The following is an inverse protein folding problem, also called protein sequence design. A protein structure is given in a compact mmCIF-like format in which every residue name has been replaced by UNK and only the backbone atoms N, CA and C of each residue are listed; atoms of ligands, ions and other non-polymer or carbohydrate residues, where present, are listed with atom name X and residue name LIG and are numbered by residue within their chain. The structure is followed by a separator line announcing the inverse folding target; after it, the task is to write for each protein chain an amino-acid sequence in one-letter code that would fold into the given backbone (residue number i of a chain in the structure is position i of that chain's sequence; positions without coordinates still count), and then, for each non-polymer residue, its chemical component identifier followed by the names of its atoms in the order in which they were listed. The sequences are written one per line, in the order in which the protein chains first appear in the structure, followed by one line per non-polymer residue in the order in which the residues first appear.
data_IF_747132494920
#
_entry.id   IF_747132494920
#
_cell.length_a   1.000
_cell.length_b   1.000
_cell.length_c   1.000
_cell.angle_alpha   90.00
_cell.angle_beta   90.00
_cell.angle_gamma   90.00
#
_symmetry.space_group_name_H-M   'P 1'
#
loop_
_entity.id
_entity.type
_entity.pdbx_description
1 polymer ?
#
# COMPACT_ATOMS: atom_id res chain seq x y z
N UNK A 1 14.20 11.56 -24.04
CA UNK A 1 12.78 11.45 -23.41
C UNK A 1 13.32 12.14 -22.41
N UNK A 2 11.96 13.21 -21.54
CA UNK A 2 11.99 13.51 -20.59
C UNK A 2 13.05 13.04 -19.25
N UNK A 3 13.82 13.37 -18.31
CA UNK A 3 14.64 12.55 -17.18
C UNK A 3 13.22 12.05 -16.33
N UNK A 4 13.22 10.80 -15.61
CA UNK A 4 12.63 10.17 -14.47
C UNK A 4 12.92 11.41 -13.04
N UNK A 5 11.47 11.85 -12.97
CA UNK A 5 11.51 12.51 -11.34
C UNK A 5 10.62 11.86 -10.56
N UNK A 6 11.36 10.84 -9.86
CA UNK A 6 10.59 10.25 -8.74
C UNK A 6 9.32 11.00 -7.58
N UNK A 7 9.97 12.38 -7.05
CA UNK A 7 9.64 13.08 -6.12
C UNK A 7 8.45 13.73 -6.67
N UNK A 8 7.98 14.09 -8.35
CA UNK A 8 7.01 14.76 -8.46
C UNK A 8 5.76 13.38 -9.30
N UNK A 9 6.08 12.07 -9.07
CA UNK A 9 5.17 11.06 -9.67
C UNK A 9 4.92 10.71 -8.39
N UNK A 10 5.68 9.65 -7.51
CA UNK A 10 5.02 9.34 -5.99
C UNK A 10 4.11 10.14 -5.74
N UNK A 11 4.44 11.73 -5.40
CA UNK A 11 3.46 12.50 -5.06
C UNK A 11 2.04 12.55 -5.66
N UNK A 12 2.50 12.88 -6.75
CA UNK A 12 0.97 12.45 -7.80
C UNK A 12 0.14 11.33 -7.33
N UNK A 13 0.72 10.35 -7.49
CA UNK A 13 0.08 9.18 -7.59
C UNK A 13 -0.81 8.69 -5.97
N UNK A 14 0.25 8.93 -4.76
CA UNK A 14 -0.32 8.99 -3.77
C UNK A 14 -1.39 9.94 -3.21
N UNK A 15 -1.24 11.20 -3.92
CA UNK A 15 -2.56 12.24 -3.58
C UNK A 15 -3.70 11.26 -4.41
N UNK A 16 -3.60 11.28 -5.80
CA UNK A 16 -4.90 10.34 -6.21
C UNK A 16 -5.32 9.03 -5.58
N UNK A 17 -4.18 8.32 -5.37
CA UNK A 17 -5.03 6.99 -4.16
C UNK A 17 -5.65 7.08 -2.91
N UNK A 18 -5.53 8.50 -2.55
CA UNK A 18 -6.06 8.78 -1.24
C UNK A 18 -7.31 9.66 -1.64
N UNK A 19 -7.40 10.29 -2.90
CA UNK A 19 -8.28 10.81 -3.35
C UNK A 19 -9.31 10.01 -3.80
N UNK A 20 -9.36 8.88 -4.40
CA UNK A 20 -10.39 8.03 -4.48
C UNK A 20 -10.48 6.77 -3.92
N UNK A 21 -9.92 7.24 -2.19
CA UNK A 21 -10.20 5.87 -1.64
C UNK A 21 -9.50 4.20 -2.41
N UNK A 22 -8.20 4.31 -3.20
CA UNK A 22 -8.17 3.47 -3.99
C UNK A 22 -8.13 2.25 -3.64
N UNK A 23 -7.52 2.28 -2.27
CA UNK A 23 -7.23 0.88 -1.33
C UNK A 23 -8.15 0.54 -0.07
N UNK A 24 -9.15 1.64 -0.26
CA UNK A 24 -10.67 1.18 0.28
C UNK A 24 -11.58 0.07 0.47
N UNK A 25 -10.83 -1.20 1.28
CA UNK A 25 -11.99 -2.38 0.98
C UNK A 25 -13.18 -2.12 1.51
N UNK A 26 -14.17 -2.68 0.58
CA UNK A 26 -15.98 -2.97 1.32
C UNK A 26 -16.54 -3.73 1.94
N UNK A 27 -17.14 -3.74 3.38
CA UNK A 27 -17.61 -5.08 3.93
C UNK A 27 -18.44 -5.93 2.59
N UNK A 28 -19.37 -5.15 2.08
CA UNK A 28 -20.33 -6.42 0.96
C UNK A 28 -19.97 -6.38 -0.29
N UNK A 29 -18.63 -6.29 -0.87
CA UNK A 29 -17.85 -6.64 -1.73
C UNK A 29 -18.14 -8.32 -1.95
N UNK A 30 -18.74 -8.41 -3.39
CA UNK A 30 -18.91 -9.52 -4.23
C UNK A 30 -18.31 -10.45 -4.45
N UNK A 31 -16.58 -9.56 -4.28
CA UNK A 31 -15.51 -10.12 -4.37
C UNK A 31 -14.67 -11.22 -3.21
N UNK A 32 -13.93 -12.16 -3.70
CA UNK A 32 -13.40 -12.61 -2.66
C UNK A 32 -12.71 -12.11 -1.81
N UNK A 33 -12.98 -12.14 -0.34
CA UNK A 33 -11.96 -11.56 0.41
C UNK A 33 -10.80 -11.86 0.79
N UNK A 34 -9.53 -11.26 0.86
CA UNK A 34 -8.35 -11.55 1.20
C UNK A 34 -7.55 -10.26 2.03
N UNK A 35 -7.17 -11.05 3.18
CA UNK A 35 -6.60 -10.19 4.38
C UNK A 35 -5.27 -9.96 4.71
N UNK A 36 -4.33 -8.96 4.40
CA UNK A 36 -2.89 -8.93 4.65
C UNK A 36 -2.92 -8.11 5.63
N UNK A 37 -2.03 -8.76 6.45
CA UNK A 37 -1.82 -7.96 8.19
C UNK A 37 -0.57 -8.41 8.17
N UNK A 38 -0.04 -6.77 8.63
CA UNK A 38 1.71 -7.05 8.81
C UNK A 38 1.76 -6.52 10.68
N UNK A 39 2.59 -6.93 10.95
CA UNK A 39 3.09 -6.48 12.64
C UNK A 39 2.85 -4.74 12.47
N UNK A 40 2.24 -4.09 13.23
CA UNK A 40 2.12 -2.94 13.63
C UNK A 40 3.49 -2.87 14.83
N UNK A 41 3.91 -1.60 14.36
CA UNK A 41 5.36 -1.06 14.62
C UNK A 41 5.01 -0.72 16.03
N UNK A 42 5.96 -1.03 17.05
CA UNK A 42 5.59 -0.50 18.60
C UNK A 42 6.85 0.98 18.54
N UNK A 43 5.48 1.88 18.64
CA UNK A 43 6.05 3.49 18.67
C UNK A 43 7.11 4.05 19.12
N UNK A 44 8.23 3.38 19.03
CA UNK A 44 9.62 3.53 19.75
C UNK A 44 10.31 4.47 19.30
N UNK A 45 9.93 5.53 19.30
CA UNK A 45 10.81 7.15 19.05
C UNK A 45 11.56 7.02 17.20
N UNK A 46 12.15 7.50 17.10
CA UNK A 46 12.70 8.24 15.36
C UNK A 46 12.73 7.42 14.27
N UNK A 47 10.91 7.10 13.88
CA UNK A 47 10.38 6.68 12.43
C UNK A 47 10.97 5.22 12.55
N UNK A 48 10.93 4.84 11.12
CA UNK A 48 10.97 3.43 10.49
C UNK A 48 12.27 3.63 10.25
N UNK A 49 12.95 2.83 10.96
CA UNK A 49 14.48 2.09 10.98
C UNK A 49 14.22 0.74 9.35
N UNK A 50 15.30 1.00 8.63
CA UNK A 50 15.24 0.05 7.50
C UNK A 50 14.53 -1.39 7.35
N UNK A 51 14.62 -2.19 8.80
CA UNK A 51 13.99 -3.57 9.20
C UNK A 51 12.03 -3.20 9.27
N UNK A 52 11.77 -1.89 9.11
CA UNK A 52 10.24 -1.92 8.88
C UNK A 52 9.72 -2.05 7.24
N UNK A 53 10.52 -1.40 6.75
CA UNK A 53 10.10 -1.11 5.44
C UNK A 53 10.32 -2.47 4.74
N UNK A 54 11.31 -3.15 5.14
CA UNK A 54 11.44 -4.38 4.58
C UNK A 54 9.83 -5.44 4.80
N UNK A 55 9.57 -5.74 5.63
CA UNK A 55 8.23 -6.10 6.17
C UNK A 55 7.10 -5.54 5.21
N UNK A 56 6.76 -4.64 5.20
CA UNK A 56 5.39 -3.63 4.73
C UNK A 56 5.51 -3.62 3.22
N UNK A 57 6.82 -3.78 2.72
CA UNK A 57 6.73 -3.50 1.35
C UNK A 57 6.62 -5.32 0.73
N UNK A 58 6.75 -5.83 1.57
CA UNK A 58 6.56 -7.32 1.27
C UNK A 58 5.09 -7.63 1.12
N UNK A 59 4.33 -7.01 2.56
CA UNK A 59 2.90 -6.83 2.50
C UNK A 59 1.71 -6.23 1.65
N UNK A 60 2.58 -5.15 1.29
CA UNK A 60 2.12 -4.28 -0.03
C UNK A 60 2.01 -4.96 -0.79
N UNK A 61 2.94 -5.99 -1.75
CA UNK A 61 3.37 -6.27 -2.82
C UNK A 61 2.01 -7.24 -2.82
N UNK A 62 2.29 -8.40 -1.75
CA UNK A 62 0.73 -9.11 -1.47
C UNK A 62 -0.55 -8.81 -2.28
N UNK A 63 -0.54 -7.69 -1.24
CA UNK A 63 -2.25 -6.50 -0.95
C UNK A 63 -2.65 -6.34 -2.77
N UNK A 64 -0.95 -6.01 -3.18
CA UNK A 64 -1.54 -5.52 -4.32
C UNK A 64 -1.76 -6.51 -5.13
N UNK A 65 -1.31 -7.66 -5.58
CA UNK A 65 -1.22 -8.75 -6.37
C UNK A 65 -2.47 -8.96 -6.19
N UNK A 66 -2.80 -9.53 -5.05
CA UNK A 66 -4.37 -10.19 -4.77
C UNK A 66 -5.41 -9.25 -5.33
N UNK A 67 -5.69 -8.10 -5.10
CA UNK A 67 -6.39 -6.95 -5.73
C UNK A 67 -6.24 -6.95 -6.91
N UNK A 68 -5.38 -6.96 -8.09
CA UNK A 68 -5.09 -7.40 -9.25
C UNK A 68 -5.95 -8.68 -9.69
N UNK A 69 -5.50 -9.54 -8.95
CA UNK A 69 -6.22 -10.94 -8.85
C UNK A 69 -7.88 -10.92 -8.66
N UNK A 70 -8.47 -9.72 -8.34
CA UNK A 70 -10.05 -9.30 -8.15
C UNK A 70 -10.31 -9.98 -7.12
N UNK A 71 -9.65 -10.27 -5.87
CA UNK A 71 -9.86 -9.91 -4.56
C UNK A 71 -9.95 -8.59 -3.84
N UNK A 72 -11.12 -8.46 -2.58
CA UNK A 72 -11.22 -7.62 -2.03
C UNK A 72 -10.53 -7.63 -0.76
#
# INVERSE_FOLDING_TARGET
MPAYRPQDLEKKWQAHWQQHHTFRAENDSTKPKYYVLDMFPYPSGAGLHVGHPLGYIASDIVARYQRLQGRN
#
